data_IF_091187803080
#
_entry.id   IF_091187803080
#
_cell.length_a   1.000
_cell.length_b   1.000
_cell.length_c   1.000
_cell.angle_alpha   90.00
_cell.angle_beta   90.00
_cell.angle_gamma   90.00
#
_symmetry.space_group_name_H-M   'P 1'
#
loop_
_entity.id
_entity.type
_entity.pdbx_description
1 polymer ?
#
# COMPACT_ATOMS: atom_id res chain seq x y z
N UNK A 1 0.84 3.44 -22.42
CA UNK A 1 0.84 3.04 -21.30
C UNK A 1 2.31 2.09 -20.23
N UNK A 2 3.05 3.60 -20.06
CA UNK A 2 4.62 2.79 -19.87
C UNK A 2 5.45 3.22 -18.39
N UNK A 3 4.51 3.74 -17.50
CA UNK A 3 5.28 4.37 -16.20
C UNK A 3 4.63 2.93 -14.91
N UNK A 4 4.41 2.10 -15.17
CA UNK A 4 3.91 1.07 -14.09
C UNK A 4 5.18 -0.16 -13.67
N UNK A 5 5.46 0.30 -12.48
CA UNK A 5 6.36 -1.17 -12.23
C UNK A 5 5.70 -2.22 -11.41
N UNK A 6 6.30 -3.51 -11.16
CA UNK A 6 5.50 -4.45 -10.81
C UNK A 6 6.45 -4.61 -9.41
N UNK A 7 6.08 -5.04 -8.35
CA UNK A 7 6.66 -5.54 -6.75
C UNK A 7 5.87 -6.53 -6.40
N UNK A 8 6.95 -7.29 -5.98
CA UNK A 8 6.47 -8.14 -5.46
C UNK A 8 6.49 -8.48 -3.75
N UNK A 9 5.66 -8.55 -3.22
CA UNK A 9 5.28 -8.96 -1.28
C UNK A 9 5.56 -10.11 -1.11
N UNK A 10 6.40 -10.31 0.00
CA UNK A 10 6.30 -11.24 0.86
C UNK A 10 5.97 -10.66 2.32
N UNK A 11 4.86 -11.43 2.70
CA UNK A 11 4.16 -11.12 4.35
C UNK A 11 3.89 -12.62 4.73
N UNK A 12 3.52 -12.41 6.03
CA UNK A 12 3.13 -13.31 6.94
C UNK A 12 1.57 -13.61 6.45
N UNK A 13 1.04 -15.05 6.70
CA UNK A 13 -0.27 -15.26 6.12
C UNK A 13 -1.16 -15.05 7.30
N UNK A 14 -0.84 -14.04 8.20
CA UNK A 14 -1.95 -13.59 9.00
C UNK A 14 -1.88 -12.10 8.89
N UNK A 15 -0.71 -11.38 8.41
CA UNK A 15 -1.06 -10.05 8.13
C UNK A 15 -1.87 -10.18 6.71
N UNK A 16 -1.39 -11.11 6.04
CA UNK A 16 -2.71 -11.08 4.16
C UNK A 16 -3.76 -11.25 4.86
N UNK A 17 -4.82 -12.37 5.78
CA UNK A 17 -5.71 -12.46 6.08
C UNK A 17 -6.56 -11.20 7.05
N UNK A 18 -5.36 -10.30 7.58
CA UNK A 18 -6.07 -9.30 7.94
C UNK A 18 -6.60 -7.94 6.81
N UNK A 19 -5.36 -7.85 5.87
CA UNK A 19 -5.04 -7.22 4.99
C UNK A 19 -6.57 -7.22 3.79
N UNK A 20 -7.04 -8.81 4.12
CA UNK A 20 -8.06 -9.14 3.16
C UNK A 20 -9.33 -8.57 3.71
N UNK A 21 -9.35 -9.08 4.79
CA UNK A 21 -10.30 -8.49 5.47
C UNK A 21 -10.68 -7.48 5.63
N UNK A 22 -9.90 -6.26 5.77
CA UNK A 22 -10.00 -4.81 5.86
C UNK A 22 -10.52 -4.14 4.50
N UNK A 23 -9.62 -5.03 3.27
CA UNK A 23 -10.15 -4.83 1.53
C UNK A 23 -11.35 -5.35 1.49
N UNK A 24 -12.28 -6.27 1.90
CA UNK A 24 -14.00 -6.40 1.80
C UNK A 24 -14.86 -5.21 2.83
N UNK A 25 -14.49 -4.72 3.95
CA UNK A 25 -15.17 -4.11 4.89
C UNK A 25 -14.56 -2.65 4.16
N UNK A 26 -14.01 -2.35 3.15
CA UNK A 26 -13.96 -0.94 2.70
C UNK A 26 -14.21 -0.52 1.44
N UNK A 27 -14.74 -2.24 0.71
CA UNK A 27 -14.86 -2.49 -0.47
C UNK A 27 -14.21 -2.19 -1.56
N UNK A 28 -12.53 -2.79 -1.28
CA UNK A 28 -11.75 -2.16 -2.28
C UNK A 28 -10.72 -3.39 -2.56
N UNK A 29 -10.02 -3.34 -3.78
CA UNK A 29 -8.75 -4.41 -4.36
C UNK A 29 -8.01 -4.29 -3.05
N UNK A 30 -7.17 -5.18 -3.01
CA UNK A 30 -6.32 -6.16 -2.26
C UNK A 30 -4.50 -4.48 -2.79
N UNK A 31 -4.81 -4.52 -4.22
CA UNK A 31 -3.77 -3.95 -4.76
C UNK A 31 -4.14 -2.84 -4.43
N UNK A 32 -5.47 -1.89 -4.79
CA UNK A 32 -5.32 -0.44 -4.41
C UNK A 32 -5.02 0.01 -3.30
N UNK A 33 -6.00 -0.79 -2.01
CA UNK A 33 -5.36 -0.94 -0.76
C UNK A 33 -4.14 -0.71 -0.47
N UNK A 34 -2.91 -1.87 -0.80
CA UNK A 34 -1.48 -1.44 -0.78
C UNK A 34 -0.58 -0.33 -1.50
N UNK A 35 -1.38 0.15 -2.69
CA UNK A 35 -1.31 1.29 -3.39
C UNK A 35 -1.53 2.63 -2.68
N UNK A 36 -2.71 2.16 -1.86
CA UNK A 36 -3.10 3.87 -1.09
C UNK A 36 -2.14 3.63 0.02
N UNK A 37 -2.21 2.73 0.66
CA UNK A 37 -1.00 2.97 1.77
C UNK A 37 0.62 3.17 1.66
N UNK A 38 0.86 3.20 0.55
CA UNK A 38 2.74 3.05 0.47
C UNK A 38 2.39 4.61 -0.03
N UNK A 39 1.32 4.98 -0.48
CA UNK A 39 0.94 6.61 -1.19
C UNK A 39 1.30 7.32 -0.16
N UNK A 40 0.07 7.15 1.23
CA UNK A 40 0.28 7.73 2.23
C UNK A 40 1.49 7.90 3.02
N UNK A 41 2.31 6.79 3.17
CA UNK A 41 3.42 6.34 3.71
C UNK A 41 4.43 7.05 3.37
N UNK A 42 4.31 7.40 2.09
CA UNK A 42 5.16 8.55 1.53
C UNK A 42 4.85 10.00 1.66
N UNK A 43 3.97 10.24 1.08
CA UNK A 43 3.77 11.90 1.78
C UNK A 43 4.02 11.57 2.78
N UNK A 44 3.58 11.00 4.14
CA UNK A 44 3.82 11.40 5.96
C UNK A 44 5.22 11.49 5.65
N UNK A 45 5.99 10.70 5.26
CA UNK A 45 7.33 11.17 5.04
C UNK A 45 8.18 12.31 4.42
N UNK A 46 7.55 12.63 2.97
CA UNK A 46 8.00 14.17 2.35
C UNK A 46 7.10 15.35 3.33
N UNK A 47 5.64 14.88 4.25
CA UNK A 47 5.82 16.17 4.95
C UNK A 47 6.58 16.57 5.99
N UNK A 48 6.75 15.06 6.90
CA UNK A 48 8.09 15.21 8.08
C UNK A 48 9.44 15.58 7.12
N UNK A 49 9.50 15.55 6.28
CA UNK A 49 11.19 16.19 5.58
C UNK A 49 11.98 14.83 6.02
N UNK A 50 11.78 13.78 6.01
CA UNK A 50 12.33 12.23 5.94
C UNK A 50 12.63 12.18 4.77
N UNK A 51 11.53 11.90 3.61
CA UNK A 51 12.04 12.04 2.38
C UNK A 51 12.06 13.29 1.52
N UNK A 52 13.62 13.52 0.91
CA UNK A 52 13.79 14.88 0.34
C UNK A 52 12.90 14.69 -0.96
N UNK A 53 12.28 15.79 -1.15
CA UNK A 53 11.11 15.94 -2.58
C UNK A 53 12.20 15.65 -3.93
#
# INVERSE_FOLDING_TARGET
>A
MGNTERISIIMSSELKQKLERLCKLENRSMSNMVVTLVQQAITQAEEQGRLPS
#
